data_IF_390086147963
#
_entry.id   IF_390086147963
#
_cell.length_a   1.000
_cell.length_b   1.000
_cell.length_c   1.000
_cell.angle_alpha   90.00
_cell.angle_beta   90.00
_cell.angle_gamma   90.00
#
_symmetry.space_group_name_H-M   'P 1'
#
loop_
_entity.id
_entity.type
_entity.pdbx_description
1 polymer ?
#
# COMPACT_ATOMS: atom_id res chain seq x y z
N UNK A 1 0.56 11.77 6.49
CA UNK A 1 2.35 10.61 6.19
C UNK A 1 1.69 9.02 6.52
N UNK A 2 2.18 8.27 5.73
CA UNK A 2 1.92 7.31 5.25
C UNK A 2 2.76 6.09 6.80
N UNK A 3 1.43 5.64 7.17
CA UNK A 3 1.94 4.95 8.38
C UNK A 3 1.96 3.57 8.31
N UNK A 4 2.79 2.53 9.02
CA UNK A 4 3.19 0.89 8.33
C UNK A 4 2.76 0.56 10.04
N UNK A 5 2.16 -1.12 9.33
CA UNK A 5 2.03 -2.32 10.92
C UNK A 5 2.40 -3.15 10.28
N UNK A 6 2.71 -4.39 10.96
CA UNK A 6 3.00 -5.34 10.86
C UNK A 6 1.96 -6.51 10.94
N UNK A 7 1.60 -7.74 10.31
CA UNK A 7 1.14 -8.41 10.67
C UNK A 7 1.11 -10.08 10.46
N UNK A 8 0.89 -10.77 10.58
CA UNK A 8 1.38 -12.18 10.42
C UNK A 8 0.45 -12.70 8.84
N UNK A 9 0.80 -13.32 8.14
CA UNK A 9 0.40 -13.73 6.63
C UNK A 9 -0.31 -15.21 6.95
N UNK A 10 -1.35 -15.42 6.87
CA UNK A 10 -2.18 -16.30 7.19
C UNK A 10 -1.55 -17.66 6.72
N UNK A 11 -1.13 -17.36 5.41
CA UNK A 11 -0.87 -18.46 4.34
C UNK A 11 0.91 -18.91 4.62
N UNK A 12 1.41 -17.71 5.20
CA UNK A 12 2.69 -17.87 5.00
C UNK A 12 3.19 -17.76 6.48
N UNK A 13 2.55 -17.55 7.22
CA UNK A 13 3.49 -17.44 8.47
C UNK A 13 4.27 -16.45 8.57
N UNK A 14 4.44 -15.31 7.56
CA UNK A 14 5.77 -14.10 7.45
C UNK A 14 5.33 -12.94 8.08
N UNK A 15 5.51 -12.08 8.79
CA UNK A 15 5.63 -10.87 9.02
C UNK A 15 5.69 -9.85 7.77
N UNK A 16 4.48 -9.36 7.54
CA UNK A 16 4.21 -8.24 6.86
C UNK A 16 3.48 -7.14 7.08
N UNK A 17 4.17 -6.21 5.93
CA UNK A 17 3.23 -4.89 6.12
C UNK A 17 2.42 -4.29 5.16
N UNK A 18 1.56 -3.51 6.40
CA UNK A 18 0.05 -2.71 5.68
C UNK A 18 0.56 -1.52 6.36
N UNK A 19 -0.57 -0.64 5.07
CA UNK A 19 0.38 0.78 5.33
C UNK A 19 -1.41 1.45 5.25
N UNK A 20 -1.35 2.39 5.98
CA UNK A 20 -2.67 3.42 6.24
C UNK A 20 -1.87 4.48 5.65
N UNK A 21 -2.31 5.23 4.99
CA UNK A 21 -2.55 6.75 4.66
C UNK A 21 -3.93 7.34 4.46
N UNK A 22 -4.09 9.02 4.04
CA UNK A 22 -4.98 9.62 4.37
C UNK A 22 -5.49 9.62 2.17
N UNK A 23 -6.55 9.79 2.30
CA UNK A 23 -6.98 9.56 0.79
C UNK A 23 -5.98 10.60 -0.53
N UNK A 24 -5.83 11.88 0.52
CA UNK A 24 -5.28 12.91 -0.41
C UNK A 24 -3.54 12.91 -0.53
N UNK A 25 -2.80 11.43 0.77
CA UNK A 25 -1.77 11.20 0.47
C UNK A 25 -1.87 9.76 -0.40
N UNK A 26 -2.94 9.19 -0.23
CA UNK A 26 -2.96 7.86 -1.39
C UNK A 26 -3.03 8.41 -2.81
N UNK A 27 -3.50 9.42 -3.35
CA UNK A 27 -3.70 9.99 -4.61
C UNK A 27 -2.74 10.39 -5.01
N UNK A 28 -1.84 11.29 -3.95
CA UNK A 28 -0.28 12.03 -4.60
C UNK A 28 0.72 10.95 -4.56
N UNK A 29 0.39 10.04 -4.14
CA UNK A 29 1.73 9.26 -4.38
C UNK A 29 1.39 8.41 -5.66
N UNK A 30 0.33 7.40 -5.70
CA UNK A 30 -0.37 7.13 -7.11
C UNK A 30 -0.17 7.87 -8.10
N UNK A 31 -0.26 9.08 -7.98
CA UNK A 31 0.05 10.27 -8.78
C UNK A 31 2.04 10.40 -9.60
N UNK A 32 2.35 9.81 -8.54
CA UNK A 32 3.76 9.90 -8.54
C UNK A 32 4.35 8.50 -8.19
N UNK A 33 3.70 7.69 -9.02
CA UNK A 33 4.24 6.15 -9.22
C UNK A 33 4.48 5.84 -7.98
N UNK A 34 4.28 5.89 -6.57
CA UNK A 34 5.14 5.60 -5.71
C UNK A 34 4.05 3.99 -5.44
N UNK A 35 5.18 3.13 -4.37
CA UNK A 35 4.95 1.83 -4.13
C UNK A 35 4.93 1.57 -2.58
N UNK A 36 5.23 0.26 -2.44
CA UNK A 36 5.36 0.25 -1.05
C UNK A 36 6.18 -1.63 -1.00
N UNK A 37 6.76 -1.64 -0.31
CA UNK A 37 7.11 -3.32 0.04
C UNK A 37 7.10 -3.69 1.10
N UNK A 38 6.02 -5.19 1.12
CA UNK A 38 5.10 -5.60 1.42
C UNK A 38 6.31 -6.37 2.67
N UNK A 39 7.54 -6.42 2.74
CA UNK A 39 8.28 -7.45 3.43
C UNK A 39 8.75 -6.65 3.95
N UNK A 40 9.38 -5.14 3.77
CA UNK A 40 10.38 -4.64 4.95
C UNK A 40 9.30 -3.33 5.23
N UNK A 41 8.59 -2.88 4.67
CA UNK A 41 8.01 -1.58 4.61
C UNK A 41 8.14 -0.59 3.94
N UNK A 42 9.31 -0.41 3.38
CA UNK A 42 9.67 0.55 2.61
C UNK A 42 8.96 1.02 1.82
N UNK A 43 9.19 2.59 1.36
CA UNK A 43 8.29 3.15 0.69
C UNK A 43 9.67 3.11 -0.82
N UNK A 44 8.72 3.61 -1.66
CA UNK A 44 9.48 2.89 -3.16
C UNK A 44 9.10 3.85 -4.45
N UNK A 45 9.42 4.36 -5.09
CA UNK A 45 9.19 5.16 -6.33
C UNK A 45 8.96 4.13 -7.60
N UNK A 46 9.08 4.95 -8.61
CA UNK A 46 8.63 4.54 -9.89
C UNK A 46 7.80 3.30 -10.08
N UNK A 47 7.48 2.97 -9.14
CA UNK A 47 6.29 2.14 -9.53
C UNK A 47 4.42 2.35 -10.53
N UNK A 48 4.22 1.72 -11.02
CA UNK A 48 3.02 2.01 -11.74
C UNK A 48 2.15 1.58 -10.83
N UNK A 49 0.93 2.22 -11.21
CA UNK A 49 0.16 1.92 -9.95
C UNK A 49 -0.52 0.36 -9.54
N UNK A 50 -0.65 -0.79 -10.85
CA UNK A 50 -0.54 -2.40 -10.74
C UNK A 50 0.75 -2.55 -10.65
N UNK A 51 1.52 -2.06 -10.22
CA UNK A 51 2.80 -3.22 -9.94
C UNK A 51 2.85 -3.74 -8.96
N UNK A 52 3.70 -5.10 -9.90
CA UNK A 52 3.64 -6.49 -8.71
C UNK A 52 5.51 -6.58 -8.30
N UNK A 53 5.41 -7.13 -7.39
CA UNK A 53 7.08 -7.94 -7.16
C UNK A 53 8.03 -7.60 -7.49
N UNK A 54 7.80 -6.06 -7.65
CA UNK A 54 9.08 -5.26 -8.06
C UNK A 54 10.29 -5.61 -6.75
N UNK A 55 11.60 -5.86 -7.41
CA UNK A 55 12.80 -5.65 -6.57
C UNK A 55 12.91 -4.36 -5.61
N UNK A 56 13.00 -4.79 -4.23
CA UNK A 56 12.81 -3.60 -3.21
C UNK A 56 14.17 -3.16 -3.40
N UNK A 57 14.59 -1.87 -3.36
CA UNK A 57 16.34 -1.80 -2.97
C UNK A 57 16.13 -1.91 -1.46
N UNK A 58 15.68 -1.50 -0.72
CA UNK A 58 15.92 -1.65 0.84
C UNK A 58 16.20 -3.32 1.18
N UNK A 59 15.24 -3.91 1.00
CA UNK A 59 15.61 -5.08 1.26
C UNK A 59 15.93 -6.24 0.30
N UNK A 60 16.27 -5.94 -1.47
CA UNK A 60 16.53 -6.84 -2.10
C UNK A 60 15.64 -8.22 -2.51
N UNK A 61 14.40 -7.96 -1.70
CA UNK A 61 13.00 -9.29 -2.23
C UNK A 61 11.90 -8.08 -3.07
N UNK A 62 11.42 -9.67 -4.14
CA UNK A 62 10.63 -8.97 -4.83
C UNK A 62 8.99 -8.72 -4.11
N UNK A 63 9.02 -7.30 -3.20
CA UNK A 63 7.93 -7.17 -2.09
C UNK A 63 7.14 -5.46 -2.39
N UNK A 64 7.85 -5.50 -3.50
CA UNK A 64 7.19 -3.85 -3.93
C UNK A 64 6.45 -3.97 -5.08
N UNK A 65 5.04 -3.18 -4.32
CA UNK A 65 3.86 -3.38 -5.24
C UNK A 65 3.54 -2.03 -5.16
N UNK A 66 2.63 -1.36 -6.40
CA UNK A 66 2.24 -0.09 -6.42
C UNK A 66 0.86 0.15 -5.57
N UNK A 67 0.45 1.21 -5.18
CA UNK A 67 -0.67 1.65 -4.27
C UNK A 67 -1.41 1.43 -4.25
N UNK A 68 -2.38 1.12 -6.01
CA UNK A 68 -3.52 0.74 -5.86
C UNK A 68 -3.18 -0.94 -6.12
N UNK A 69 -2.23 -1.73 -6.41
CA UNK A 69 -1.89 -3.09 -6.23
C UNK A 69 -2.52 -3.33 -4.66
N UNK A 70 -1.71 -2.77 -3.92
CA UNK A 70 -1.60 -2.80 -2.66
C UNK A 70 -3.30 -2.88 -1.87
N UNK A 71 -4.02 -1.69 -2.08
CA UNK A 71 -4.88 -1.42 -1.90
C UNK A 71 -6.20 -2.19 -2.24
N UNK A 72 -5.90 -3.09 -3.77
CA UNK A 72 -6.95 -4.01 -3.65
C UNK A 72 -6.35 -5.54 -3.19
N UNK A 73 -5.31 -5.46 -2.98
CA UNK A 73 -4.73 -6.48 -1.91
C UNK A 73 -5.25 -6.41 -0.53
N UNK A 74 -5.53 -5.52 -0.47
CA UNK A 74 -5.69 -5.43 1.40
C UNK A 74 -4.72 -4.82 2.28
N UNK A 75 -3.67 -4.37 1.63
CA UNK A 75 -2.53 -3.82 2.34
C UNK A 75 -2.17 -2.80 2.55
N UNK A 76 -3.75 -1.72 1.67
CA UNK A 76 -3.77 -0.43 2.21
C UNK A 76 -4.77 -0.26 2.97
N UNK A 77 -4.66 0.37 3.58
CA UNK A 77 -5.67 1.28 4.18
C UNK A 77 -6.21 2.87 4.20
N UNK A 78 -6.92 3.83 3.81
CA UNK A 78 -7.38 4.85 3.52
C UNK A 78 -7.91 5.35 4.43
N UNK A 79 -7.42 6.29 5.23
CA UNK A 79 -8.14 7.06 6.50
C UNK A 79 -8.85 7.91 5.81
N UNK A 80 -10.68 8.36 6.02
CA UNK A 80 -10.89 9.76 5.86
C UNK A 80 -11.92 9.33 4.50
N UNK A 81 -11.26 8.54 4.07
CA UNK A 81 -12.11 8.11 2.51
C UNK A 81 -13.63 7.24 3.42
N UNK A 82 -13.54 6.68 4.48
CA UNK A 82 -14.46 6.25 4.65
C UNK A 82 -15.74 7.14 4.89
N UNK A 83 -15.71 7.95 5.21
CA UNK A 83 -16.95 9.24 5.78
C UNK A 83 -17.41 9.80 4.08
N UNK A 84 -16.35 9.77 2.73
CA UNK A 84 -17.01 10.12 1.35
C UNK A 84 -17.87 8.99 1.22
N UNK A 85 -16.82 7.70 0.90
CA UNK A 85 -17.46 6.28 1.15
C UNK A 85 -18.69 6.16 1.68
N UNK A 86 -19.01 6.41 2.91
CA UNK A 86 -20.49 6.04 2.91
C UNK A 86 -21.11 7.06 2.55
N UNK A 87 -21.16 8.04 2.51
CA UNK A 87 -21.90 9.10 2.18
C UNK A 87 -21.94 8.77 0.39
N UNK A 88 -21.25 8.17 -0.22
CA UNK A 88 -21.04 7.85 -1.84
C UNK A 88 -21.76 6.83 -1.98
N UNK A 89 -21.37 5.82 -1.24
CA UNK A 89 -21.88 4.45 -1.70
C UNK A 89 -23.94 4.67 -0.99
N UNK A 90 -24.32 5.15 -0.62
CA UNK A 90 -25.77 5.83 -0.70
C UNK A 90 -26.00 6.67 -2.29
N UNK A 91 -25.23 6.67 -2.60
CA UNK A 91 -25.10 7.54 -3.87
C UNK A 91 -25.58 6.28 -5.19
#
# INVERSE_FOLDING_TARGET
>A
MMKRETFIGKKTGRTLYRFTLSEREFLRRTDEYGGACILCGASAGGCEPDARKYTCEGCGQPGVYGLEELLLMGYVRITGAVDRGARTACL
#
